data_IF_143074898788
#
_entry.id   IF_143074898788
#
_cell.length_a   1.000
_cell.length_b   1.000
_cell.length_c   1.000
_cell.angle_alpha   90.00
_cell.angle_beta   90.00
_cell.angle_gamma   90.00
#
_symmetry.space_group_name_H-M   'P 1'
#
loop_
_entity.id
_entity.type
_entity.pdbx_description
1 polymer ?
#
# COMPACT_ATOMS: atom_id res chain seq x y z
N UNK A 1 3.87 -1.09 -89.17
CA UNK A 1 4.10 -0.14 -87.90
C UNK A 1 3.03 0.65 -87.85
N UNK A 2 1.70 0.24 -87.49
CA UNK A 2 0.88 0.74 -86.85
C UNK A 2 0.40 -0.14 -85.75
N UNK A 3 1.21 -0.69 -85.15
CA UNK A 3 1.10 -1.46 -83.70
C UNK A 3 2.12 -1.29 -82.90
N UNK A 4 3.69 -0.33 -83.09
CA UNK A 4 4.52 -0.24 -82.25
C UNK A 4 4.00 1.33 -81.56
N UNK A 5 2.88 2.23 -82.47
CA UNK A 5 2.72 3.53 -81.61
C UNK A 5 2.51 3.66 -80.36
N UNK A 6 1.12 2.46 -80.70
CA UNK A 6 -0.18 2.62 -79.15
C UNK A 6 0.53 2.16 -78.03
N UNK A 7 1.99 1.15 -77.84
CA UNK A 7 2.45 0.70 -77.03
C UNK A 7 3.01 1.60 -76.35
N UNK A 8 3.85 2.70 -76.75
CA UNK A 8 4.60 4.00 -75.98
C UNK A 8 3.71 5.35 -75.61
N UNK A 9 2.62 5.17 -76.16
CA UNK A 9 1.57 6.12 -75.72
C UNK A 9 1.05 5.73 -73.88
N UNK A 10 0.80 4.15 -74.11
CA UNK A 10 0.33 4.03 -72.66
C UNK A 10 1.18 3.54 -71.58
N UNK A 11 2.56 3.64 -71.62
CA UNK A 11 4.19 3.64 -70.72
C UNK A 11 3.95 5.10 -70.54
N UNK A 12 3.64 6.14 -71.05
CA UNK A 12 3.97 7.74 -70.72
C UNK A 12 2.88 8.13 -70.15
N UNK A 13 2.01 7.75 -70.02
CA UNK A 13 0.75 8.03 -68.97
C UNK A 13 0.77 7.26 -67.48
N UNK A 14 1.37 5.94 -67.33
CA UNK A 14 1.38 5.61 -66.01
C UNK A 14 2.39 6.13 -65.20
N UNK A 15 4.02 6.68 -66.10
CA UNK A 15 4.71 7.63 -64.79
C UNK A 15 4.55 8.83 -64.34
N UNK A 16 2.88 9.34 -64.97
CA UNK A 16 2.88 10.50 -64.24
C UNK A 16 1.32 10.85 -63.18
N UNK A 17 1.21 9.34 -62.93
CA UNK A 17 0.53 9.20 -61.41
C UNK A 17 1.02 8.91 -60.44
N UNK A 18 2.31 9.08 -60.42
CA UNK A 18 3.28 8.84 -58.89
C UNK A 18 3.59 10.22 -58.09
N UNK A 19 2.79 11.10 -58.65
CA UNK A 19 3.08 12.47 -57.74
C UNK A 19 1.60 12.62 -56.73
N UNK A 20 2.35 12.27 -55.39
CA UNK A 20 2.25 12.50 -54.08
C UNK A 20 0.61 11.44 -53.95
N UNK A 21 1.00 10.50 -53.19
CA UNK A 21 0.78 10.21 -51.72
C UNK A 21 0.72 10.97 -51.16
N UNK A 22 -0.09 12.00 -50.40
CA UNK A 22 0.26 12.42 -49.00
C UNK A 22 1.42 11.27 -48.54
N UNK A 23 2.57 11.00 -47.81
CA UNK A 23 3.08 10.51 -46.55
C UNK A 23 1.65 11.11 -45.69
N UNK A 24 0.98 10.23 -45.15
CA UNK A 24 0.64 10.15 -43.89
C UNK A 24 1.03 10.40 -43.22
N UNK A 25 1.54 11.14 -42.07
CA UNK A 25 2.72 11.51 -41.58
C UNK A 25 2.21 10.34 -40.30
N UNK A 26 2.59 9.43 -40.01
CA UNK A 26 2.19 8.15 -39.09
C UNK A 26 2.47 9.81 -38.03
N UNK A 27 0.77 9.99 -37.53
CA UNK A 27 0.70 10.13 -36.20
C UNK A 27 1.68 9.79 -35.35
N UNK A 28 2.30 10.44 -34.57
CA UNK A 28 2.93 10.47 -33.24
C UNK A 28 2.76 9.48 -32.40
N UNK A 29 2.77 8.05 -32.62
CA UNK A 29 1.19 7.62 -31.51
C UNK A 29 1.77 7.31 -30.10
N UNK A 30 1.45 8.49 -29.93
CA UNK A 30 2.03 9.11 -28.10
C UNK A 30 2.30 7.36 -27.40
N UNK A 31 3.37 7.03 -26.73
CA UNK A 31 3.09 5.89 -26.07
C UNK A 31 2.00 6.00 -24.96
N UNK A 32 1.41 5.14 -24.87
CA UNK A 32 0.52 5.03 -23.67
C UNK A 32 0.88 4.05 -22.89
N UNK A 33 1.51 4.74 -21.09
CA UNK A 33 1.72 4.01 -20.47
C UNK A 33 0.63 4.01 -19.43
N UNK A 34 1.09 2.31 -18.87
CA UNK A 34 -0.06 2.01 -17.79
C UNK A 34 0.50 1.87 -16.37
N UNK A 35 0.09 2.60 -15.67
CA UNK A 35 -0.04 2.32 -13.72
C UNK A 35 -1.73 1.89 -13.20
N UNK A 36 -1.20 0.92 -12.20
CA UNK A 36 -2.04 0.38 -11.79
C UNK A 36 -2.00 0.48 -10.50
N UNK A 37 -3.19 0.89 -9.43
CA UNK A 37 -3.24 1.20 -8.89
C UNK A 37 -4.41 0.59 -7.70
N UNK A 38 -4.77 0.56 -6.69
CA UNK A 38 -5.29 0.08 -5.93
C UNK A 38 -6.34 1.95 -5.64
N UNK A 39 -7.58 1.40 -5.16
CA UNK A 39 -8.49 2.54 -4.14
C UNK A 39 -9.37 2.97 -4.62
N UNK A 40 -10.19 4.26 -4.91
CA UNK A 40 -11.34 4.36 -5.53
C UNK A 40 -11.34 5.60 -6.72
N UNK A 41 -12.22 6.07 -6.74
CA UNK A 41 -12.20 6.58 -8.33
C UNK A 41 -11.66 7.96 -7.88
N UNK A 42 -11.82 8.77 -6.31
CA UNK A 42 -11.03 10.17 -6.25
C UNK A 42 -9.40 9.88 -6.24
N UNK A 43 -9.38 8.61 -5.66
CA UNK A 43 -7.70 8.33 -5.72
C UNK A 43 -7.11 7.80 -7.01
N UNK A 44 -8.31 7.94 -8.67
CA UNK A 44 -7.61 7.37 -9.70
C UNK A 44 -7.79 9.01 -10.55
N UNK A 45 -8.23 9.75 -10.13
CA UNK A 45 -8.66 11.21 -10.41
C UNK A 45 -7.20 12.31 -10.09
N UNK A 46 -6.83 12.06 -8.15
CA UNK A 46 -5.54 12.30 -8.22
C UNK A 46 -4.43 12.07 -8.65
N UNK A 47 -4.28 10.48 -8.96
CA UNK A 47 -3.09 10.35 -10.20
C UNK A 47 -3.23 10.94 -11.24
N UNK A 48 -4.14 11.29 -12.21
CA UNK A 48 -4.67 11.14 -13.58
C UNK A 48 -4.08 12.99 -13.10
N UNK A 49 -4.13 13.74 -11.85
CA UNK A 49 -3.21 15.19 -11.95
C UNK A 49 -2.16 15.22 -11.72
N UNK A 50 -1.44 13.99 -10.97
CA UNK A 50 -0.23 13.99 -10.86
C UNK A 50 0.69 13.86 -11.79
N UNK A 51 0.49 12.99 -12.38
CA UNK A 51 0.52 12.59 -14.05
C UNK A 51 0.48 13.43 -15.14
N UNK A 52 -0.08 14.07 -15.20
CA UNK A 52 -0.27 14.96 -16.47
C UNK A 52 1.02 16.00 -16.84
N UNK A 53 1.54 16.43 -15.51
CA UNK A 53 2.70 17.06 -16.54
C UNK A 53 3.78 16.18 -16.53
N UNK A 54 3.79 15.19 -16.32
CA UNK A 54 5.02 13.63 -16.70
C UNK A 54 4.14 13.69 -18.25
N UNK A 55 3.24 13.25 -18.64
CA UNK A 55 2.86 13.19 -20.17
C UNK A 55 3.17 13.92 -20.62
N UNK A 56 2.78 15.27 -20.37
CA UNK A 56 2.79 16.63 -21.22
C UNK A 56 4.34 16.86 -21.49
N UNK A 57 5.04 16.73 -20.60
CA UNK A 57 6.77 17.24 -20.35
C UNK A 57 7.29 15.84 -21.47
N UNK A 58 6.75 14.65 -21.58
CA UNK A 58 7.65 13.66 -22.23
C UNK A 58 6.67 12.87 -23.51
N UNK A 59 5.63 13.75 -23.83
CA UNK A 59 4.52 13.67 -24.74
C UNK A 59 4.24 11.83 -24.89
N UNK A 60 3.64 11.44 -23.89
CA UNK A 60 3.10 10.72 -24.07
C UNK A 60 1.71 10.13 -23.27
N UNK A 61 0.91 9.24 -23.07
CA UNK A 61 -0.45 9.64 -21.94
C UNK A 61 0.24 8.50 -20.72
N UNK A 62 -0.52 8.80 -19.71
CA UNK A 62 -0.47 7.83 -18.90
C UNK A 62 -1.79 7.33 -18.13
N UNK A 63 -2.22 6.26 -18.57
CA UNK A 63 -3.73 5.49 -18.21
C UNK A 63 -3.25 5.06 -16.48
N UNK A 64 -4.42 5.61 -15.82
CA UNK A 64 -4.48 5.10 -14.48
C UNK A 64 -5.45 3.47 -14.30
N UNK A 65 -5.09 2.99 -14.16
CA UNK A 65 -6.01 1.44 -14.03
C UNK A 65 -5.92 1.48 -13.00
N UNK A 66 -7.20 1.72 -11.84
CA UNK A 66 -7.54 0.84 -10.66
C UNK A 66 -7.91 -0.52 -10.60
N UNK A 67 -7.78 -0.88 -9.18
CA UNK A 67 -7.97 -2.60 -9.05
C UNK A 67 -8.73 -2.46 -7.55
N UNK A 68 -9.48 -3.04 -6.95
CA UNK A 68 -10.08 -3.25 -5.74
C UNK A 68 -8.76 -3.87 -4.89
N UNK A 69 -8.32 -3.20 -3.86
CA UNK A 69 -6.84 -4.23 -3.11
C UNK A 69 -7.19 -5.78 -3.43
N UNK A 70 -8.51 -6.13 -2.77
CA UNK A 70 -8.67 -7.51 -2.43
C UNK A 70 -8.72 -8.49 -3.64
N UNK A 71 -8.76 -7.66 -4.89
CA UNK A 71 -7.99 -8.52 -6.02
C UNK A 71 -6.90 -8.27 -7.07
N UNK A 72 -6.35 -7.47 -6.05
CA UNK A 72 -4.98 -6.72 -6.78
C UNK A 72 -4.13 -7.44 -7.47
N UNK A 73 -3.80 -8.24 -6.01
CA UNK A 73 -2.36 -9.37 -5.99
C UNK A 73 -2.57 -10.59 -6.98
N UNK A 74 -4.29 -11.12 -7.51
CA UNK A 74 -4.08 -12.24 -7.63
C UNK A 74 -4.00 -11.25 -9.47
N UNK A 75 -4.69 -10.28 -9.84
CA UNK A 75 -4.73 -9.66 -10.97
C UNK A 75 -3.36 -9.46 -11.54
N UNK A 76 -2.35 -8.74 -10.95
CA UNK A 76 -1.55 -8.68 -11.20
C UNK A 76 -0.50 -9.68 -11.49
N UNK A 77 -0.03 -10.45 -10.25
CA UNK A 77 0.07 -11.72 -10.63
C UNK A 77 -0.47 -12.20 -12.48
N UNK A 78 -1.33 -13.05 -12.42
CA UNK A 78 -1.93 -13.09 -14.06
C UNK A 78 -1.23 -12.37 -14.84
N UNK A 79 -1.58 -11.09 -14.91
CA UNK A 79 -1.04 -10.46 -16.02
C UNK A 79 0.39 -9.87 -15.98
N UNK A 80 1.32 -10.60 -15.13
CA UNK A 80 2.75 -10.81 -15.34
C UNK A 80 2.77 -12.05 -15.77
N UNK A 81 2.54 -13.00 -15.47
CA UNK A 81 2.71 -14.42 -15.83
C UNK A 81 2.13 -14.35 -17.33
N UNK A 82 1.25 -13.71 -18.01
CA UNK A 82 0.95 -13.31 -19.29
C UNK A 82 1.36 -12.34 -19.79
N UNK A 83 2.31 -11.91 -19.25
CA UNK A 83 3.37 -10.79 -20.37
C UNK A 83 2.05 -9.17 -20.59
N UNK A 84 1.18 -9.29 -19.73
CA UNK A 84 0.16 -7.93 -20.24
C UNK A 84 0.38 -7.03 -18.78
N UNK A 85 1.14 -7.31 -18.16
CA UNK A 85 1.37 -6.00 -16.88
C UNK A 85 1.24 -4.98 -17.35
N UNK A 86 0.71 -3.76 -16.60
CA UNK A 86 0.82 -2.76 -16.64
C UNK A 86 2.44 -1.99 -16.36
N UNK A 87 2.55 -1.31 -17.20
CA UNK A 87 4.35 -0.57 -17.29
C UNK A 87 4.90 -0.32 -16.08
N UNK A 88 4.03 0.06 -15.18
CA UNK A 88 4.23 0.73 -13.62
C UNK A 88 2.76 -0.21 -12.87
N UNK A 89 3.63 -0.87 -11.44
CA UNK A 89 2.46 -0.73 -10.72
C UNK A 89 2.82 -0.68 -9.58
N UNK A 90 1.47 -0.62 -8.55
CA UNK A 90 1.78 -0.42 -6.88
C UNK A 90 2.39 -1.95 -6.22
N UNK A 91 2.91 -2.29 -5.34
CA UNK A 91 3.37 -3.48 -4.84
C UNK A 91 3.38 -3.12 -3.48
N UNK A 92 2.57 -3.87 -2.49
CA UNK A 92 2.35 -4.06 -1.34
C UNK A 92 3.42 -4.93 -1.03
N UNK A 93 3.73 -5.05 0.46
CA UNK A 93 4.66 -5.45 0.97
C UNK A 93 5.08 -7.30 0.76
N UNK A 94 3.80 -7.62 1.33
CA UNK A 94 3.38 -9.08 0.71
C UNK A 94 3.95 -10.20 -0.40
N UNK A 95 3.20 -9.05 -1.61
CA UNK A 95 3.67 -9.41 -2.52
C UNK A 95 5.08 -9.11 -3.39
N UNK A 96 6.44 -8.65 -2.53
CA UNK A 96 6.89 -7.93 -3.21
C UNK A 96 8.60 -9.39 -3.47
N UNK A 97 8.47 -10.33 -2.22
CA UNK A 97 9.20 -11.38 -2.32
C UNK A 97 9.31 -11.86 -3.70
N UNK A 98 7.73 -12.76 -4.16
CA UNK A 98 7.33 -13.67 -5.57
C UNK A 98 7.78 -12.59 -6.85
N UNK A 99 7.45 -11.14 -6.57
CA UNK A 99 7.00 -10.59 -7.84
C UNK A 99 8.63 -9.94 -7.98
N UNK A 100 9.78 -9.97 -7.13
CA UNK A 100 11.19 -9.86 -7.39
C UNK A 100 12.11 -11.47 -7.68
N UNK A 101 11.36 -12.20 -7.04
CA UNK A 101 11.42 -13.78 -7.72
C UNK A 101 11.34 -13.85 -8.87
N UNK A 102 10.20 -13.49 -9.79
CA UNK A 102 9.79 -13.67 -10.80
C UNK A 102 10.56 -13.45 -12.12
N UNK A 103 11.44 -12.60 -12.02
CA UNK A 103 12.40 -11.84 -12.70
C UNK A 103 11.73 -11.24 -13.76
N UNK A 104 10.44 -10.46 -13.57
CA UNK A 104 9.79 -9.56 -14.13
C UNK A 104 10.06 -8.00 -13.90
N UNK A 105 10.20 -7.73 -13.14
CA UNK A 105 10.68 -6.37 -12.52
C UNK A 105 12.26 -6.11 -13.14
N UNK A 106 11.99 -4.57 -13.43
CA UNK A 106 13.07 -3.90 -14.00
C UNK A 106 14.12 -3.10 -12.75
N UNK A 107 15.15 -3.77 -12.80
CA UNK A 107 16.23 -2.89 -12.00
C UNK A 107 16.12 -1.19 -11.85
N UNK A 108 16.15 -0.42 -11.14
CA UNK A 108 15.56 0.84 -10.94
C UNK A 108 17.05 1.44 -10.42
N UNK A 109 17.88 0.91 -9.80
CA UNK A 109 18.88 1.13 -9.14
C UNK A 109 19.89 2.12 -9.82
N UNK A 110 20.40 1.52 -11.29
CA UNK A 110 21.07 2.32 -12.95
C UNK A 110 20.30 3.18 -12.62
N UNK A 111 19.33 3.81 -13.22
CA UNK A 111 18.68 5.07 -13.61
C UNK A 111 18.35 5.93 -12.02
N UNK A 112 18.09 5.61 -10.78
CA UNK A 112 18.44 6.42 -9.57
C UNK A 112 19.83 6.83 -9.82
N UNK A 113 20.72 6.37 -9.58
CA UNK A 113 22.23 6.42 -9.81
C UNK A 113 22.50 7.26 -10.73
N UNK A 114 21.75 7.67 -11.68
CA UNK A 114 22.09 8.25 -13.55
C UNK A 114 21.64 9.61 -12.31
N UNK A 115 20.37 9.58 -11.83
CA UNK A 115 20.05 11.06 -11.61
C UNK A 115 20.42 11.51 -10.25
N UNK A 116 21.81 12.61 -10.47
CA UNK A 116 22.27 13.22 -9.19
C UNK A 116 20.78 14.09 -8.70
N UNK A 117 19.69 14.23 -8.74
CA UNK A 117 19.12 14.79 -8.02
C UNK A 117 17.71 14.03 -7.44
N UNK A 118 18.30 12.67 -7.99
CA UNK A 118 17.66 11.45 -6.79
C UNK A 118 18.24 10.57 -5.90
N UNK A 119 18.34 10.95 -4.67
CA UNK A 119 19.20 10.26 -3.45
C UNK A 119 18.20 9.01 -2.81
N UNK A 120 18.70 7.75 -3.04
CA UNK A 120 18.05 6.76 -1.94
C UNK A 120 18.23 7.11 -0.45
N UNK A 121 19.05 7.84 0.12
CA UNK A 121 19.22 8.31 1.79
C UNK A 121 17.92 9.23 1.85
N UNK A 122 17.30 10.09 0.61
CA UNK A 122 15.64 10.59 1.14
C UNK A 122 14.55 9.41 1.89
N UNK A 123 15.06 8.16 1.48
CA UNK A 123 14.13 6.94 2.14
C UNK A 123 14.83 6.44 3.35
N UNK A 124 13.77 6.50 4.00
CA UNK A 124 13.67 5.41 5.23
C UNK A 124 14.49 3.76 4.81
N UNK A 125 15.57 3.55 5.64
CA UNK A 125 16.66 2.42 5.06
C UNK A 125 15.10 1.06 4.98
N UNK A 126 14.76 1.13 5.83
CA UNK A 126 13.61 0.22 6.02
C UNK A 126 12.58 -0.21 5.06
N UNK A 127 12.28 1.21 4.37
CA UNK A 127 11.39 1.12 3.29
C UNK A 127 11.61 0.47 1.87
N UNK A 128 13.34 0.86 1.76
CA UNK A 128 13.88 0.28 0.71
C UNK A 128 14.42 -1.64 0.40
N UNK A 129 14.68 -1.76 1.43
CA UNK A 129 14.89 -2.98 2.40
C UNK A 129 14.45 -4.93 1.38
N UNK A 130 12.79 -4.46 1.64
CA UNK A 130 12.15 -5.20 0.59
C UNK A 130 12.15 -5.21 -0.40
N UNK A 131 12.66 -4.35 -1.15
CA UNK A 131 12.66 -4.23 -2.52
C UNK A 131 14.17 -4.40 -2.69
N UNK A 132 15.13 -4.60 -1.77
CA UNK A 132 16.46 -4.52 -2.57
C UNK A 132 16.92 -6.08 -2.30
N UNK A 133 17.58 -6.20 -3.72
CA UNK A 133 18.29 -7.76 -3.57
C UNK A 133 19.48 -7.58 -4.03
N UNK A 134 20.99 -7.63 -3.12
CA UNK A 134 22.06 -6.98 -3.68
C UNK A 134 21.94 -5.88 -4.23
N UNK A 135 22.78 -5.29 -5.26
CA UNK A 135 22.86 -3.45 -5.59
C UNK A 135 21.70 -3.40 -6.61
N UNK A 136 20.91 -4.29 -6.83
CA UNK A 136 19.20 -4.15 -7.56
C UNK A 136 18.68 -3.33 -6.39
N UNK A 137 17.66 -2.52 -7.10
CA UNK A 137 16.48 -1.92 -6.57
C UNK A 137 14.60 -2.32 -7.22
N UNK A 138 13.99 -2.89 -6.73
CA UNK A 138 13.06 -3.03 -7.58
C UNK A 138 11.63 -2.73 -7.59
N UNK A 139 11.67 -1.42 -6.61
CA UNK A 139 10.21 -0.68 -5.96
C UNK A 139 11.03 0.58 -5.38
N UNK A 140 10.64 1.87 -6.03
CA UNK A 140 10.58 3.11 -5.31
C UNK A 140 9.22 3.79 -4.22
N UNK A 141 10.07 3.60 -2.91
CA UNK A 141 8.84 3.79 -1.80
C UNK A 141 8.06 5.38 -1.99
N UNK A 142 6.76 5.14 -2.23
CA UNK A 142 6.07 6.56 -2.25
C UNK A 142 5.09 6.71 -1.20
N UNK A 143 4.12 5.64 -0.42
CA UNK A 143 3.69 5.85 0.92
C UNK A 143 4.11 4.53 1.92
N UNK A 144 4.14 5.10 3.17
CA UNK A 144 4.71 5.02 4.02
C UNK A 144 3.61 4.96 5.43
N UNK A 145 2.67 4.10 5.76
CA UNK A 145 1.34 4.84 6.32
C UNK A 145 2.04 3.68 8.00
N UNK A 146 2.25 4.58 8.78
CA UNK A 146 2.49 3.43 10.54
C UNK A 146 1.01 3.50 10.79
N UNK A 147 1.15 1.99 11.68
CA UNK A 147 0.01 1.62 11.85
C UNK A 147 0.09 2.40 13.37
N UNK A 148 -0.82 2.97 14.08
CA UNK A 148 -1.27 3.98 15.51
C UNK A 148 -2.69 3.42 15.82
N UNK A 149 -2.64 4.19 16.94
CA UNK A 149 -3.54 3.88 17.62
C UNK A 149 -4.64 4.95 18.10
N UNK A 150 -5.99 5.40 17.16
CA UNK A 150 -6.72 6.29 16.84
C UNK A 150 -7.13 5.94 18.70
N UNK A 151 -7.82 7.10 19.29
CA UNK A 151 -8.95 6.86 20.75
C UNK A 151 -9.86 8.14 20.93
N UNK A 152 -10.64 7.80 21.47
CA UNK A 152 -12.07 8.81 21.35
C UNK A 152 -11.88 9.35 23.09
N UNK A 153 -11.10 10.29 23.14
CA UNK A 153 -11.22 11.40 24.37
C UNK A 153 -12.66 11.31 24.94
N UNK A 154 -14.11 11.59 24.16
CA UNK A 154 -14.93 11.89 25.14
C UNK A 154 -15.34 10.56 25.86
N UNK A 155 -14.64 9.27 25.69
CA UNK A 155 -15.34 8.31 26.03
C UNK A 155 -14.27 8.14 27.01
N UNK A 156 -13.21 8.59 27.31
CA UNK A 156 -11.99 8.05 28.23
C UNK A 156 -12.81 9.34 29.48
N UNK A 157 -13.10 10.36 29.57
CA UNK A 157 -13.36 11.42 29.71
C UNK A 157 -14.93 11.04 30.48
N UNK A 158 -15.13 10.39 29.72
CA UNK A 158 -16.66 10.07 30.41
C UNK A 158 -16.72 8.81 31.38
N UNK A 159 -15.70 8.38 31.40
CA UNK A 159 -15.30 7.30 32.45
C UNK A 159 -14.15 7.81 33.34
N UNK A 160 -13.96 8.66 33.37
CA UNK A 160 -12.44 9.44 34.57
C UNK A 160 -11.38 8.68 33.74
N UNK A 161 -10.96 7.81 32.84
CA UNK A 161 -10.18 7.80 32.79
C UNK A 161 -8.51 8.27 32.08
N UNK A 162 -7.39 8.20 32.74
CA UNK A 162 -6.56 9.14 32.10
C UNK A 162 -6.16 7.95 30.08
N UNK A 163 -6.12 9.40 29.37
CA UNK A 163 -5.93 9.25 27.87
C UNK A 163 -5.05 7.86 27.82
N UNK A 164 -4.66 7.53 26.40
CA UNK A 164 -3.24 7.20 26.24
C UNK A 164 -1.99 8.23 26.32
N UNK A 165 -2.29 9.25 25.41
CA UNK A 165 -1.60 10.72 25.74
C UNK A 165 -0.74 10.80 27.07
N UNK A 166 -1.60 10.96 27.91
CA UNK A 166 -1.55 11.04 29.28
C UNK A 166 -0.83 9.86 29.63
N UNK A 167 -1.26 8.84 29.51
CA UNK A 167 -0.67 7.82 30.18
C UNK A 167 1.11 7.54 29.47
N UNK A 168 1.25 8.07 28.15
CA UNK A 168 2.68 8.21 27.94
C UNK A 168 3.33 9.35 28.39
N UNK A 169 3.00 10.63 28.94
CA UNK A 169 3.51 11.45 29.34
C UNK A 169 3.82 10.72 30.51
N UNK A 170 3.59 9.41 31.41
CA UNK A 170 3.72 9.17 32.57
C UNK A 170 4.49 8.15 32.33
N UNK A 171 5.11 8.04 31.17
CA UNK A 171 6.15 6.75 30.30
C UNK A 171 5.54 5.42 30.77
N UNK A 172 3.70 5.29 30.91
CA UNK A 172 2.97 4.49 31.20
C UNK A 172 1.85 3.93 30.44
N UNK A 173 2.17 4.29 29.01
CA UNK A 173 1.70 3.87 27.92
C UNK A 173 2.33 2.11 27.81
N UNK A 174 1.62 1.35 27.99
CA UNK A 174 2.05 -0.29 28.25
C UNK A 174 0.81 -1.35 27.60
N UNK A 175 1.14 -2.07 27.15
CA UNK A 175 0.04 -3.54 26.74
C UNK A 175 -1.11 -3.61 27.23
N UNK A 176 -0.22 -3.66 28.75
CA UNK A 176 -1.36 -3.87 29.96
C UNK A 176 -2.07 -2.62 30.28
N UNK A 177 -1.55 -1.62 29.99
CA UNK A 177 -2.49 -0.07 30.25
C UNK A 177 -3.76 -0.40 28.97
N UNK A 178 -3.00 -0.58 27.66
CA UNK A 178 -4.06 -0.75 26.27
C UNK A 178 -5.29 -1.56 27.09
N UNK A 179 -4.95 -2.61 26.81
CA UNK A 179 -5.84 -3.93 27.01
C UNK A 179 -6.77 -3.42 28.50
N UNK A 180 -6.33 -2.91 29.36
CA UNK A 180 -7.29 -2.54 31.10
C UNK A 180 -8.16 -1.41 30.34
N UNK A 181 -7.42 -0.72 29.80
CA UNK A 181 -8.42 0.65 29.29
C UNK A 181 -9.72 -0.13 28.57
N UNK A 182 -9.30 -1.15 27.38
CA UNK A 182 -10.31 -1.00 26.63
C UNK A 182 -11.28 -1.98 27.31
N UNK A 183 -10.98 -2.66 28.40
CA UNK A 183 -11.74 -3.54 29.03
C UNK A 183 -13.01 -2.65 30.32
N UNK A 184 -11.98 -1.39 30.58
CA UNK A 184 -12.88 -0.71 31.33
C UNK A 184 -13.83 0.34 30.83
N UNK A 185 -13.35 0.81 29.62
CA UNK A 185 -14.28 1.78 28.36
C UNK A 185 -15.64 0.83 27.38
N UNK A 186 -15.47 -0.44 27.58
CA UNK A 186 -16.47 -1.39 26.79
C UNK A 186 -17.75 -1.34 27.79
N UNK A 187 -18.71 -0.80 27.03
CA UNK A 187 -19.93 -0.62 27.14
C UNK A 187 -21.28 -1.25 26.70
N UNK A 188 -21.59 -2.74 26.94
CA UNK A 188 -21.81 -3.31 26.25
C UNK A 188 -23.57 -2.47 26.10
N UNK A 189 -24.38 -2.12 27.20
CA UNK A 189 -25.27 -1.93 27.42
C UNK A 189 -25.42 -0.12 25.68
N UNK A 190 -24.74 0.41 25.78
CA UNK A 190 -24.62 1.56 25.03
C UNK A 190 -23.78 1.55 23.52
N UNK A 191 -23.82 -0.10 23.27
CA UNK A 191 -23.23 -0.70 21.98
C UNK A 191 -21.36 0.11 22.30
N UNK A 192 -20.97 -0.05 23.11
CA UNK A 192 -19.71 0.50 22.84
C UNK A 192 -18.13 -0.49 22.98
N UNK A 193 -17.38 -0.70 22.21
CA UNK A 193 -16.59 -1.55 22.53
C UNK A 193 -15.00 -0.93 22.76
N UNK A 194 -14.42 -1.33 23.70
CA UNK A 194 -13.42 -0.51 23.93
C UNK A 194 -12.38 -0.81 23.07
N UNK A 195 -11.91 -1.43 22.05
CA UNK A 195 -11.14 -1.48 21.16
C UNK A 195 -11.45 -2.25 19.68
N UNK A 196 -10.75 -1.87 18.45
CA UNK A 196 -10.96 -2.48 17.07
C UNK A 196 -8.94 -2.77 17.23
N UNK A 197 -8.66 -3.87 16.40
CA UNK A 197 -7.70 -3.84 15.94
C UNK A 197 -7.80 -4.49 14.30
N UNK A 198 -7.45 -3.11 13.08
CA UNK A 198 -7.83 -3.37 11.96
C UNK A 198 -7.33 -4.80 11.23
N UNK A 199 -8.28 -5.73 10.75
CA UNK A 199 -8.21 -6.79 10.31
C UNK A 199 -8.37 -7.88 11.45
N UNK A 200 -8.70 -7.85 12.50
CA UNK A 200 -8.48 -8.67 13.36
C UNK A 200 -9.99 -9.66 13.48
N UNK A 201 -11.62 -8.54 12.77
CA UNK A 201 -12.34 -9.67 12.60
C UNK A 201 -12.31 -10.06 11.07
N UNK A 202 -11.34 -10.26 10.52
CA UNK A 202 -11.55 -10.83 9.14
C UNK A 202 -10.59 -12.15 9.16
N UNK A 203 -10.90 -13.49 8.76
CA UNK A 203 -10.41 -15.14 8.46
C UNK A 203 -9.08 -14.43 8.53
N UNK A 204 -8.59 -14.36 7.47
CA UNK A 204 -7.44 -14.22 6.63
C UNK A 204 -6.46 -12.69 7.08
N UNK A 205 -6.71 -11.99 8.19
CA UNK A 205 -5.85 -11.09 8.28
C UNK A 205 -5.45 -10.79 9.68
N UNK A 206 -5.88 -11.70 10.81
CA UNK A 206 -5.29 -11.93 11.85
C UNK A 206 -4.05 -11.90 12.38
N UNK A 207 -3.09 -12.64 11.57
CA UNK A 207 -2.01 -12.79 11.17
C UNK A 207 -1.29 -11.13 11.95
N UNK A 208 -1.22 -10.96 10.59
CA UNK A 208 -1.02 -9.29 9.93
C UNK A 208 -1.97 -8.39 11.21
N UNK A 209 -2.98 -8.41 12.14
CA UNK A 209 -3.58 -7.23 12.90
C UNK A 209 -2.74 -7.84 14.08
N UNK A 210 -2.65 -8.40 14.77
CA UNK A 210 -1.30 -8.65 15.65
C UNK A 210 -0.22 -8.69 16.10
N UNK A 211 0.34 -8.88 14.68
CA UNK A 211 1.76 -8.80 14.58
C UNK A 211 2.79 -7.43 15.39
N UNK A 212 2.13 -6.25 15.99
CA UNK A 212 2.74 -5.40 16.67
C UNK A 212 2.51 -5.75 18.25
N UNK A 213 1.93 -6.45 18.87
CA UNK A 213 1.30 -6.92 19.78
C UNK A 213 2.24 -8.62 19.90
N UNK A 214 2.31 -8.89 19.08
CA UNK A 214 3.16 -10.00 19.36
C UNK A 214 5.07 -10.06 19.43
N UNK A 215 5.25 -8.50 18.67
CA UNK A 215 6.85 -8.18 18.76
C UNK A 215 6.68 -7.33 20.15
N UNK A 216 5.75 -6.61 20.74
CA UNK A 216 6.01 -6.24 21.75
C UNK A 216 6.19 -6.87 23.02
N UNK A 217 5.16 -8.49 23.04
CA UNK A 217 5.63 -9.21 23.95
C UNK A 217 6.69 -9.74 23.97
N UNK A 218 7.75 -9.69 23.05
CA UNK A 218 8.80 -10.18 22.61
C UNK A 218 8.73 -11.61 21.99
N UNK A 219 8.11 -11.55 21.12
CA UNK A 219 7.57 -12.68 20.14
C UNK A 219 7.49 -12.44 18.62
N UNK A 220 7.66 -13.66 18.40
CA UNK A 220 7.67 -13.33 16.83
C UNK A 220 6.74 -14.55 15.70
N UNK A 221 6.08 -14.92 14.80
CA UNK A 221 5.74 -15.94 14.31
C UNK A 221 6.51 -16.95 13.97
N UNK A 222 7.98 -16.69 13.69
CA UNK A 222 9.12 -17.74 12.80
C UNK A 222 10.50 -16.91 13.88
N UNK A 223 11.10 -17.82 14.05
CA UNK A 223 12.75 -17.32 14.14
C UNK A 223 13.26 -16.63 13.16
N UNK A 224 14.30 -15.98 13.66
CA UNK A 224 15.16 -14.75 13.04
C UNK A 224 15.87 -15.58 11.36
N UNK A 225 15.76 -16.51 10.78
CA UNK A 225 16.23 -17.70 10.38
C UNK A 225 15.40 -17.48 9.26
N UNK A 226 13.71 -17.98 9.40
CA UNK A 226 12.70 -18.11 9.00
C UNK A 226 12.71 -19.65 8.71
N UNK A 227 13.12 -20.31 9.47
CA UNK A 227 12.98 -22.15 9.84
C UNK A 227 11.72 -22.67 10.38
N UNK A 228 11.56 -21.79 11.27
CA UNK A 228 10.45 -22.43 12.54
C UNK A 228 9.62 -21.60 12.59
N UNK A 229 8.68 -21.84 12.95
CA UNK A 229 7.22 -21.18 14.08
C UNK A 229 7.00 -21.60 14.94
N UNK A 230 7.50 -20.22 15.74
CA UNK A 230 8.04 -19.86 17.20
C UNK A 230 6.53 -18.93 17.83
N UNK A 231 5.45 -19.08 17.53
CA UNK A 231 4.10 -18.40 18.08
C UNK A 231 3.82 -19.12 19.18
N UNK A 232 4.63 -20.46 19.79
CA UNK A 232 3.81 -21.02 21.05
C UNK A 232 4.93 -20.78 21.97
N UNK A 233 6.16 -19.82 21.88
CA UNK A 233 6.98 -19.18 22.60
C UNK A 233 6.12 -18.16 24.11
N UNK A 234 6.25 -18.19 25.14
CA UNK A 234 5.44 -17.57 26.18
C UNK A 234 4.91 -16.16 25.79
N UNK A 235 5.71 -15.08 24.97
CA UNK A 235 5.27 -13.88 24.28
C UNK A 235 4.18 -14.30 23.23
N UNK A 236 4.14 -15.17 22.75
CA UNK A 236 3.24 -15.56 21.80
C UNK A 236 1.86 -16.65 21.86
N UNK A 237 2.19 -17.15 22.77
CA UNK A 237 0.95 -17.76 23.69
C UNK A 237 0.46 -16.05 24.71
N UNK A 238 1.32 -15.48 25.42
CA UNK A 238 0.30 -14.31 25.92
C UNK A 238 -0.17 -13.34 25.21
N UNK A 239 0.12 -12.84 23.85
CA UNK A 239 -0.31 -12.30 23.10
C UNK A 239 -1.89 -13.04 22.49
N UNK A 240 -1.85 -14.13 22.17
CA UNK A 240 -3.05 -14.76 21.58
C UNK A 240 -4.03 -14.67 23.01
N UNK A 241 -3.66 -15.35 23.97
CA UNK A 241 -4.30 -15.03 25.08
C UNK A 241 -5.01 -13.81 25.58
N UNK A 242 -3.88 -12.93 25.23
CA UNK A 242 -4.71 -11.39 25.23
C UNK A 242 -5.87 -10.80 24.27
N UNK A 243 -5.64 -11.47 23.19
CA UNK A 243 -6.54 -11.16 21.86
C UNK A 243 -7.50 -12.12 22.42
N UNK A 244 -7.88 -13.44 22.65
CA UNK A 244 -8.71 -14.06 22.96
C UNK A 244 -9.72 -13.52 24.08
N UNK A 245 -9.12 -13.33 25.74
CA UNK A 245 -9.90 -12.37 26.66
C UNK A 245 -10.78 -11.08 26.20
N UNK A 246 -9.82 -10.48 25.15
CA UNK A 246 -10.48 -9.13 24.42
C UNK A 246 -11.98 -9.52 23.57
N UNK A 247 -11.93 -10.93 22.61
CA UNK A 247 -13.23 -11.12 22.28
C UNK A 247 -13.80 -12.12 22.85
N UNK A 248 -13.81 -12.82 23.80
CA UNK A 248 -14.43 -14.15 24.44
C UNK A 248 -14.77 -13.73 25.86
N UNK A 249 -13.47 -13.03 26.75
CA UNK A 249 -13.90 -12.54 27.90
C UNK A 249 -14.40 -11.59 28.49
N UNK A 250 -13.81 -10.49 27.75
CA UNK A 250 -13.54 -9.01 28.49
C UNK A 250 -15.27 -8.26 27.29
N UNK A 251 -15.25 -9.25 26.22
CA UNK A 251 -15.86 -8.44 25.12
C UNK A 251 -15.84 -7.24 24.51
N UNK A 252 -14.39 -6.48 25.21
CA UNK A 252 -13.97 -5.44 24.50
C UNK A 252 -13.69 -5.15 23.35
N UNK A 253 -13.55 -6.32 22.20
CA UNK A 253 -13.06 -6.02 20.74
C UNK A 253 -13.82 -6.33 20.07
N UNK A 254 -14.45 -5.52 19.18
CA UNK A 254 -15.26 -5.51 18.07
C UNK A 254 -15.59 -6.77 17.39
N UNK A 255 -16.87 -7.60 17.40
CA UNK A 255 -16.78 -9.09 17.16
C UNK A 255 -16.79 -9.29 15.83
N UNK A 256 -16.08 -10.30 15.46
CA UNK A 256 -16.01 -10.73 14.08
C UNK A 256 -17.70 -10.36 13.37
N UNK A 257 -17.86 -10.28 12.25
CA UNK A 257 -19.19 -10.20 11.65
C UNK A 257 -19.78 -8.46 12.21
N UNK A 258 -19.79 -7.77 12.88
CA UNK A 258 -20.16 -6.39 13.63
C UNK A 258 -19.03 -5.38 12.39
N UNK A 259 -19.70 -4.36 12.10
CA UNK A 259 -19.99 -3.86 10.98
C UNK A 259 -18.89 -2.39 11.96
N UNK A 260 -18.75 -2.30 13.07
CA UNK A 260 -18.55 -0.98 13.49
C UNK A 260 -17.92 -0.08 13.37
N UNK A 261 -17.27 0.83 12.92
CA UNK A 261 -15.97 1.49 12.42
C UNK A 261 -15.65 2.64 14.11
N UNK A 262 -14.89 3.46 13.58
CA UNK A 262 -14.51 4.14 15.28
C UNK A 262 -14.70 5.40 15.06
N UNK A 263 -15.41 5.85 13.77
CA UNK A 263 -16.09 7.18 12.77
C UNK A 263 -17.49 7.05 13.41
N UNK A 264 -17.79 5.84 14.13
CA UNK A 264 -19.46 5.54 14.90
C UNK A 264 -19.19 6.76 16.45
N UNK A 265 -18.09 6.73 16.98
CA UNK A 265 -17.75 7.03 17.72
C UNK A 265 -18.29 6.07 19.13
N UNK A 266 -18.24 4.66 18.64
CA UNK A 266 -18.41 3.03 19.52
C UNK A 266 -17.44 2.74 20.03
N UNK A 267 -16.14 3.47 19.65
CA UNK A 267 -14.79 2.30 19.59
C UNK A 267 -14.33 3.17 20.45
N UNK A 268 -13.56 2.98 21.37
CA UNK A 268 -12.72 4.02 22.42
C UNK A 268 -11.21 3.88 21.77
N UNK A 269 -10.31 2.83 21.18
CA UNK A 269 -9.34 3.01 20.86
C UNK A 269 -9.30 1.73 19.17
N UNK A 270 -8.98 2.58 18.50
CA UNK A 270 -8.75 1.81 16.74
C UNK A 270 -7.56 1.95 16.61
N UNK A 271 -6.29 0.64 16.75
CA UNK A 271 -5.64 0.07 16.06
C UNK A 271 -5.58 0.32 14.72
N UNK A 272 -5.10 1.36 13.84
CA UNK A 272 -5.47 1.12 12.48
C UNK A 272 -4.18 1.78 11.64
N UNK A 273 -3.84 2.18 10.02
CA UNK A 273 -2.90 3.02 9.72
C UNK A 273 -3.10 4.39 9.63
N UNK A 274 -2.06 5.13 9.73
CA UNK A 274 -2.54 6.53 9.73
C UNK A 274 -3.34 6.89 8.54
N UNK A 275 -3.72 6.47 7.31
CA UNK A 275 -4.56 7.50 6.30
C UNK A 275 -5.73 7.06 6.73
N UNK A 276 -6.30 5.91 7.81
CA UNK A 276 -7.55 6.18 8.16
C UNK A 276 -7.86 7.54 9.20
N UNK A 277 -6.94 8.16 9.09
CA UNK A 277 -7.60 9.97 9.74
C UNK A 277 -8.14 10.26 8.78
N UNK A 278 -8.24 10.16 7.34
CA UNK A 278 -8.89 11.17 6.41
C UNK A 278 -10.43 10.77 6.52
N UNK A 279 -11.07 9.16 7.27
CA UNK A 279 -12.16 9.05 7.77
C UNK A 279 -12.95 9.98 9.06
N UNK A 280 -12.22 10.35 9.42
CA UNK A 280 -12.24 11.14 11.29
C UNK A 280 -12.18 12.86 10.61
N UNK A 281 -11.13 13.38 10.02
CA UNK A 281 -11.11 14.66 9.81
C UNK A 281 -12.41 15.44 9.19
N UNK A 282 -12.70 16.66 10.30
CA UNK A 282 -14.00 17.07 9.84
C UNK A 282 -15.11 16.24 9.74
N UNK A 283 -15.73 15.20 9.96
CA UNK A 283 -16.27 13.94 9.85
C UNK A 283 -17.39 13.38 10.77
N UNK A 284 -16.58 13.29 12.15
CA UNK A 284 -16.65 13.31 13.08
C UNK A 284 -17.28 14.12 14.19
N UNK A 285 -18.13 13.91 15.44
CA UNK A 285 -18.79 15.28 16.37
C UNK A 285 -17.77 14.46 17.52
N UNK A 286 -17.26 13.32 18.06
CA UNK A 286 -16.44 13.68 19.36
C UNK A 286 -14.90 14.07 19.20
N UNK A 287 -14.39 14.07 20.07
CA UNK A 287 -12.98 14.34 20.50
C UNK A 287 -12.07 13.16 20.18
N UNK A 288 -10.89 13.25 19.16
CA UNK A 288 -10.55 12.25 19.26
C UNK A 288 -8.87 12.93 19.15
N UNK A 289 -8.31 11.90 19.22
CA UNK A 289 -6.82 11.93 19.13
C UNK A 289 -5.81 10.38 18.54
N UNK A 290 -4.79 11.11 18.25
CA UNK A 290 -3.91 9.46 17.83
C UNK A 290 -2.62 9.41 18.43
N UNK A 291 -1.63 8.00 18.90
CA UNK A 291 -0.87 7.90 19.63
C UNK A 291 -0.11 6.40 19.15
N UNK A 292 1.20 6.80 19.51
CA UNK A 292 1.96 5.64 18.82
C UNK A 292 1.34 3.82 19.44
N UNK A 293 2.48 2.69 19.02
CA UNK A 293 2.09 1.68 19.74
C UNK A 293 2.21 1.40 21.28
N UNK A 294 1.48 1.34 22.17
CA UNK A 294 2.39 0.77 23.75
C UNK A 294 3.27 -0.10 23.88
N UNK A 295 3.97 0.41 24.19
CA UNK A 295 5.31 -0.45 25.04
C UNK A 295 4.65 -1.96 25.57
N UNK A 296 5.34 -3.16 25.06
CA UNK A 296 5.14 -4.31 25.87
C UNK A 296 6.97 -4.80 26.27
N UNK A 297 6.86 -5.94 26.23
CA UNK A 297 7.95 -6.33 27.55
C UNK A 297 9.49 -6.36 26.24
N UNK A 298 8.94 -5.99 25.04
CA UNK A 298 10.04 -5.73 24.24
C UNK A 298 9.73 -4.57 24.15
N UNK A 299 10.25 -3.13 24.84
CA UNK A 299 10.56 -2.34 24.47
C UNK A 299 10.95 -1.13 23.32
N UNK A 300 11.69 -2.70 22.62
CA UNK A 300 12.69 -2.43 21.38
C UNK A 300 11.63 -2.75 19.97
N UNK A 301 10.53 -3.45 20.19
CA UNK A 301 9.51 -3.60 19.20
C UNK A 301 9.51 -2.70 18.50
N UNK A 302 9.16 -3.77 17.41
CA UNK A 302 9.14 -2.91 15.78
C UNK A 302 7.36 -2.23 15.36
N UNK A 303 7.07 -1.59 14.89
CA UNK A 303 5.35 -1.39 14.87
C UNK A 303 6.01 -1.52 13.14
N UNK A 304 4.64 -2.68 12.76
CA UNK A 304 4.38 -2.51 11.23
C UNK A 304 3.94 -1.38 10.66
N UNK A 305 3.84 -1.59 9.59
CA UNK A 305 3.62 -0.61 9.06
C UNK A 305 2.84 -1.01 7.31
N UNK A 306 2.02 -0.27 6.97
CA UNK A 306 1.68 -0.60 5.62
C UNK A 306 2.25 0.46 4.43
N UNK A 307 2.91 -0.28 3.34
CA UNK A 307 3.56 0.44 2.05
C UNK A 307 3.30 0.02 0.73
N UNK A 308 3.33 1.36 0.02
CA UNK A 308 2.58 0.99 -1.66
C UNK A 308 4.18 1.57 -1.98
N UNK A 309 4.75 1.35 -2.87
CA UNK A 309 6.05 1.10 -3.87
C UNK A 309 5.31 1.15 -5.32
N UNK A 310 6.41 1.92 -5.99
CA UNK A 310 6.00 1.89 -7.23
C UNK A 310 7.26 0.80 -8.07
N UNK A 311 6.66 -0.37 -8.67
CA UNK A 311 8.00 -0.93 -9.41
C UNK A 311 7.15 -1.17 -11.39
N UNK A 312 8.20 -1.74 -11.87
CA UNK A 312 8.64 -1.01 -13.09
C UNK A 312 8.64 -2.31 -13.51
N UNK A 313 7.30 -2.74 -14.37
CA UNK A 313 7.31 -4.35 -15.35
C UNK A 313 7.92 -4.40 -16.31
N UNK A 314 8.52 -5.56 -16.64
CA UNK A 314 9.37 -5.43 -17.68
C UNK A 314 9.22 -5.35 -19.18
N UNK A 315 9.21 -4.64 -20.33
CA UNK A 315 8.31 -4.57 -21.28
C UNK A 315 8.74 -3.10 -22.33
N UNK A 316 8.05 -3.07 -23.09
CA UNK A 316 8.53 -2.45 -24.58
C UNK A 316 8.74 -0.92 -24.07
N UNK A 317 8.08 -0.17 -22.66
CA UNK A 317 8.00 1.08 -22.46
C UNK A 317 9.56 1.22 -21.15
N UNK A 318 9.86 0.15 -20.84
CA UNK A 318 11.13 0.15 -19.24
C UNK A 318 11.30 1.31 -19.43
N UNK A 319 12.39 2.26 -19.94
CA UNK A 319 12.92 3.85 -20.06
C UNK A 319 12.05 4.66 -19.65
N UNK A 320 10.65 5.24 -20.05
CA UNK A 320 9.68 5.34 -19.78
C UNK A 320 9.11 5.38 -18.93
N UNK A 321 8.78 4.18 -18.41
CA UNK A 321 8.10 3.76 -17.16
C UNK A 321 9.04 3.80 -15.72
N UNK A 322 10.58 3.96 -16.18
CA UNK A 322 11.28 4.16 -14.90
C UNK A 322 11.52 5.80 -14.53
N UNK A 323 11.30 6.62 -15.69
CA UNK A 323 11.17 7.90 -15.76
C UNK A 323 9.96 8.60 -14.67
N UNK A 324 8.59 7.45 -15.12
CA UNK A 324 6.97 8.03 -14.56
C UNK A 324 7.15 7.91 -12.96
N UNK A 325 8.08 6.41 -12.50
CA UNK A 325 8.39 5.86 -11.33
C UNK A 325 9.26 6.83 -10.25
N UNK A 326 10.23 7.19 -11.02
CA UNK A 326 10.90 8.47 -10.38
C UNK A 326 10.14 9.78 -10.13
N UNK A 327 9.16 10.11 -11.16
CA UNK A 327 8.97 11.49 -11.07
C UNK A 327 7.59 11.90 -10.06
#
# INVERSE_FOLDING_TARGET
>A
MKKALCLLLCLSLVCSLLLALPAAAAADEKVNLRLSIWGNDARKTLFEELTAPFAEANNCTVEIILVPFDEYMQKISIQLASRTAPDVIWLAEKMVPQFIESGELVDLAPAVKADAAYDFSDFFPSTLDLFTRGDAVYGLPFSFGPRVIFYNKTLFEAKGLKTPTELRKEDNWTLEEFFKAAKALTDPANGVYGMKLQGATEPTAYMNSLYDIVLANGADYFNADMTEFTLNSTGGILSMQEFYDALFVDQSHVKPGDQTQFETGKIAMARDTFSYAANLRGKVDFEWDIIGAPKGADAAAKVTSGFANYSVTKGANEELATKLAMF
#
